data_IF_026407366288
#
_entry.id   IF_026407366288
#
_cell.length_a   1.000
_cell.length_b   1.000
_cell.length_c   1.000
_cell.angle_alpha   90.00
_cell.angle_beta   90.00
_cell.angle_gamma   90.00
#
_symmetry.space_group_name_H-M   'P 1'
#
loop_
_entity.id
_entity.type
_entity.pdbx_description
1 polymer ?
#
# COMPACT_ATOMS: atom_id res chain seq x y z
N UNK A 1 25.16 -9.81 -6.94
CA UNK A 1 24.45 -8.30 -7.32
C UNK A 1 24.86 -7.75 -6.20
N UNK A 2 24.89 -6.28 -6.23
CA UNK A 2 24.27 -5.82 -5.16
C UNK A 2 22.65 -5.14 -5.12
N UNK A 3 22.32 -5.15 -3.90
CA UNK A 3 20.79 -4.09 -4.17
C UNK A 3 20.98 -2.64 -3.51
N UNK A 4 20.85 -1.11 -4.04
CA UNK A 4 21.02 0.03 -3.12
C UNK A 4 19.25 0.21 -2.88
N UNK A 5 18.38 -0.11 -2.31
CA UNK A 5 17.12 -0.07 -1.68
C UNK A 5 16.63 1.62 -1.49
N UNK A 6 16.09 2.10 -1.46
CA UNK A 6 15.67 3.86 -0.51
C UNK A 6 14.07 3.40 -0.78
N UNK A 7 13.67 3.78 0.39
CA UNK A 7 11.81 4.38 0.49
C UNK A 7 12.38 5.51 1.21
N UNK A 8 10.88 6.54 0.80
CA UNK A 8 10.54 7.51 1.46
C UNK A 8 8.99 7.25 2.20
N UNK A 9 9.95 7.05 3.84
CA UNK A 9 8.55 7.18 4.96
C UNK A 9 8.38 7.65 5.93
N UNK A 10 8.09 8.49 6.77
CA UNK A 10 7.76 9.21 7.70
C UNK A 10 7.46 8.41 8.85
N UNK A 11 7.72 8.01 9.79
CA UNK A 11 8.48 7.06 11.03
C UNK A 11 7.98 8.13 12.05
N UNK A 12 7.99 8.09 12.92
CA UNK A 12 7.76 8.07 14.43
C UNK A 12 9.13 7.94 15.38
N UNK A 13 9.22 9.04 16.33
CA UNK A 13 10.42 8.41 17.45
C UNK A 13 10.26 7.34 17.90
N UNK A 14 11.03 6.39 18.12
CA UNK A 14 11.71 4.93 18.16
C UNK A 14 11.24 3.90 17.15
N UNK A 15 10.31 4.19 16.23
CA UNK A 15 10.51 3.53 14.77
C UNK A 15 11.40 3.39 14.48
N UNK A 16 11.30 2.28 13.28
CA UNK A 16 12.61 1.81 13.09
C UNK A 16 11.88 1.07 11.50
N UNK A 17 12.40 1.30 10.14
CA UNK A 17 11.84 0.74 9.09
C UNK A 17 12.51 -0.76 9.23
N UNK A 18 11.76 -1.53 8.38
CA UNK A 18 12.46 -2.66 7.80
C UNK A 18 12.13 -3.31 6.37
N UNK A 19 13.32 -3.65 6.22
CA UNK A 19 13.02 -4.70 4.58
C UNK A 19 12.83 -6.30 4.94
N UNK A 20 11.56 -6.69 4.30
CA UNK A 20 11.41 -8.15 4.72
C UNK A 20 11.77 -8.82 2.94
N UNK A 21 12.72 -9.25 2.87
CA UNK A 21 13.10 -9.53 1.70
C UNK A 21 13.85 -11.72 1.36
N UNK A 22 12.48 -11.88 1.24
CA UNK A 22 12.19 -13.37 1.72
C UNK A 22 12.36 -14.14 3.06
N UNK A 23 13.15 -14.76 3.62
CA UNK A 23 13.35 -14.89 5.30
C UNK A 23 14.33 -13.92 5.63
N UNK A 24 14.64 -13.15 4.89
CA UNK A 24 16.05 -11.86 5.47
C UNK A 24 14.86 -10.79 6.00
N UNK A 25 15.50 -10.42 7.59
CA UNK A 25 15.30 -9.18 7.87
C UNK A 25 16.57 -8.28 7.87
N UNK A 26 16.29 -6.99 7.15
CA UNK A 26 17.39 -6.02 6.94
C UNK A 26 16.57 -4.64 7.67
N UNK A 27 17.22 -4.24 8.73
CA UNK A 27 16.94 -2.76 9.42
C UNK A 27 17.51 -1.71 8.38
N UNK A 28 16.50 -0.77 7.62
CA UNK A 28 17.16 0.23 7.33
C UNK A 28 17.70 1.45 7.90
N UNK A 29 18.39 1.88 7.33
CA UNK A 29 19.03 2.83 8.16
C UNK A 29 18.62 4.70 7.36
N UNK A 30 17.90 5.55 8.50
CA UNK A 30 17.69 6.53 7.97
C UNK A 30 18.45 7.31 7.17
N UNK A 31 18.31 7.89 6.40
CA UNK A 31 18.79 8.92 5.31
C UNK A 31 17.96 10.96 5.71
N UNK A 32 18.32 12.10 5.42
CA UNK A 32 18.02 12.83 5.59
C UNK A 32 16.91 13.21 4.79
N UNK A 33 15.65 13.86 5.39
CA UNK A 33 14.57 13.86 4.44
C UNK A 33 13.37 12.99 4.78
N UNK A 34 13.42 12.31 5.46
CA UNK A 34 12.90 11.33 5.29
C UNK A 34 13.01 10.27 4.62
N UNK A 35 13.55 9.89 4.48
CA UNK A 35 14.02 8.76 3.22
C UNK A 35 14.94 7.51 4.09
N UNK A 36 14.75 5.95 4.13
CA UNK A 36 15.58 5.06 4.51
C UNK A 36 16.25 4.53 3.57
N UNK A 37 17.17 3.87 3.61
CA UNK A 37 18.47 3.36 2.43
C UNK A 37 18.55 2.01 3.23
N UNK A 38 18.98 1.38 2.48
CA UNK A 38 19.39 -0.20 2.49
C UNK A 38 20.69 -0.81 1.73
N UNK A 39 21.35 -1.04 2.19
CA UNK A 39 22.89 -2.07 0.66
C UNK A 39 22.01 -3.46 1.15
N UNK A 40 21.72 -4.66 -0.20
CA UNK A 40 21.88 -5.84 0.17
C UNK A 40 23.32 -6.70 -0.75
N UNK A 41 24.32 -6.74 0.10
CA UNK A 41 25.69 -7.21 -1.00
C UNK A 41 25.16 -8.60 -0.93
N UNK A 42 25.79 -9.51 -2.17
CA UNK A 42 26.01 -11.07 -3.05
C UNK A 42 24.65 -11.22 -2.52
N UNK A 43 23.55 -10.20 -3.38
CA UNK A 43 22.08 -10.64 -3.32
C UNK A 43 22.14 -11.90 -4.76
N UNK A 44 21.55 -13.21 -4.65
CA UNK A 44 20.82 -14.03 -5.43
C UNK A 44 19.91 -14.29 -5.36
N UNK A 45 19.16 -13.90 -6.52
CA UNK A 45 17.37 -14.68 -5.50
C UNK A 45 17.79 -16.19 -6.06
N UNK A 46 16.41 -16.66 -5.45
CA UNK A 46 16.68 -18.24 -5.26
C UNK A 46 15.53 -18.52 -6.27
N UNK A 47 14.53 -17.77 -6.88
CA UNK A 47 13.20 -17.38 -7.88
C UNK A 47 13.16 -15.93 -8.22
N UNK A 48 12.77 -16.29 -9.42
CA UNK A 48 12.51 -14.83 -9.95
C UNK A 48 10.63 -14.78 -10.48
N UNK A 49 10.12 -14.05 -10.60
CA UNK A 49 10.01 -13.06 -9.42
C UNK A 49 10.33 -12.91 -7.89
N UNK A 50 11.16 -12.38 -7.24
CA UNK A 50 11.38 -12.70 -5.75
C UNK A 50 10.42 -11.22 -5.40
N UNK A 51 9.78 -11.44 -4.36
CA UNK A 51 8.72 -10.65 -3.29
C UNK A 51 9.57 -9.66 -2.54
N UNK A 52 9.44 -8.52 -2.13
CA UNK A 52 9.34 -7.84 -0.74
C UNK A 52 8.70 -6.82 -0.05
N UNK A 53 8.69 -6.93 1.00
CA UNK A 53 7.71 -5.42 1.61
C UNK A 53 8.80 -5.12 2.89
N UNK A 54 8.37 -4.39 2.83
CA UNK A 54 8.46 -3.02 4.13
C UNK A 54 7.34 -3.35 5.49
N UNK A 55 8.33 -2.83 6.35
CA UNK A 55 7.71 -3.35 7.71
C UNK A 55 8.48 -2.56 8.65
N UNK A 56 7.04 -1.36 9.15
CA UNK A 56 7.48 -0.85 10.24
C UNK A 56 7.94 -1.33 11.97
N UNK A 57 9.10 -1.87 13.08
CA UNK A 57 8.75 -2.09 13.99
C UNK A 57 9.12 -0.75 14.62
N UNK A 58 9.11 -1.24 16.16
CA UNK A 58 8.78 -0.28 17.36
C UNK A 58 9.50 -1.51 18.51
N UNK A 59 10.86 -0.90 18.89
CA UNK A 59 11.11 -2.39 19.67
C UNK A 59 11.23 -3.80 19.39
N UNK A 60 11.31 -4.15 18.08
CA UNK A 60 11.42 -5.52 17.47
C UNK A 60 9.98 -5.95 17.13
N UNK A 61 9.14 -5.56 17.71
CA UNK A 61 7.88 -5.90 17.22
C UNK A 61 7.53 -5.12 16.06
N UNK A 62 7.06 -5.57 15.07
CA UNK A 62 6.14 -4.86 13.74
C UNK A 62 4.81 -4.56 14.20
N UNK A 63 4.77 -3.14 14.19
CA UNK A 63 3.49 -2.34 14.18
C UNK A 63 2.58 -2.15 13.00
N UNK A 64 3.16 -1.96 11.83
CA UNK A 64 2.82 -1.84 10.58
C UNK A 64 3.49 -2.33 9.52
N UNK A 65 2.70 -3.16 8.39
CA UNK A 65 3.51 -3.56 7.54
C UNK A 65 2.76 -3.07 6.08
N UNK A 66 3.07 -3.26 4.66
CA UNK A 66 2.52 -2.81 3.58
C UNK A 66 1.50 -3.76 3.54
N UNK A 67 0.34 -3.29 2.75
CA UNK A 67 -0.41 -3.93 2.26
C UNK A 67 -0.16 -4.89 1.24
N UNK A 68 0.44 -4.69 0.02
CA UNK A 68 1.12 -5.62 -0.74
C UNK A 68 2.56 -6.13 -0.60
N UNK A 69 3.30 -6.88 -1.20
CA UNK A 69 4.54 -6.88 -1.28
C UNK A 69 4.71 -6.20 -2.90
N UNK A 70 6.50 -5.72 -2.65
CA UNK A 70 6.76 -5.64 -4.10
C UNK A 70 7.56 -6.30 -5.00
N UNK A 71 7.35 -6.03 -5.98
CA UNK A 71 7.98 -7.11 -6.88
C UNK A 71 9.73 -6.80 -7.22
N UNK A 72 10.53 -7.59 -7.20
CA UNK A 72 11.62 -7.52 -7.76
C UNK A 72 11.66 -8.63 -8.79
N UNK A 73 12.03 -7.74 -9.94
CA UNK A 73 12.66 -8.28 -11.32
C UNK A 73 13.98 -7.78 -11.42
N UNK A 74 15.15 -8.81 -11.72
CA UNK A 74 16.11 -8.66 -12.01
C UNK A 74 16.41 -8.67 -13.76
N UNK A 75 17.00 -8.03 -14.47
CA UNK A 75 17.19 -7.29 -15.38
C UNK A 75 18.09 -8.50 -15.80
N UNK A 76 17.86 -9.41 -16.93
CA UNK A 76 18.70 -10.33 -17.46
C UNK A 76 19.76 -10.34 -17.92
N UNK A 77 20.45 -8.59 -17.66
CA UNK A 77 21.32 -8.27 -18.77
C UNK A 77 23.05 -8.56 -18.24
N UNK A 78 23.79 -9.25 -18.94
CA UNK A 78 24.64 -9.70 -17.96
C UNK A 78 25.71 -8.59 -17.55
N UNK A 79 26.39 -8.32 -16.84
CA UNK A 79 27.02 -7.73 -16.02
C UNK A 79 26.34 -6.37 -15.20
N UNK A 80 25.24 -6.59 -14.88
CA UNK A 80 24.75 -5.92 -13.91
C UNK A 80 25.12 -6.20 -12.44
N UNK A 81 26.30 -5.46 -11.86
CA UNK A 81 26.79 -5.60 -10.45
C UNK A 81 26.14 -4.91 -9.61
N UNK A 82 25.15 -3.63 -9.34
CA UNK A 82 24.53 -2.97 -8.94
C UNK A 82 22.66 -2.89 -9.35
N UNK A 83 22.31 -2.99 -8.70
CA UNK A 83 20.60 -2.57 -8.99
C UNK A 83 20.07 -1.32 -7.84
N UNK A 84 19.66 -0.26 -8.14
CA UNK A 84 19.11 1.04 -7.59
C UNK A 84 17.62 0.78 -7.44
N UNK A 85 17.21 0.71 -6.67
CA UNK A 85 15.49 0.55 -6.20
C UNK A 85 14.97 2.17 -5.35
N UNK A 86 14.08 2.48 -6.09
CA UNK A 86 13.38 3.59 -5.34
C UNK A 86 11.89 3.29 -5.23
N UNK A 87 11.72 3.40 -3.85
CA UNK A 87 10.10 2.53 -3.88
C UNK A 87 9.23 3.96 -3.03
N UNK A 88 8.13 4.04 -2.82
CA UNK A 88 7.10 4.09 -2.29
C UNK A 88 6.32 3.46 -1.22
N UNK A 89 6.17 3.51 -0.06
CA UNK A 89 5.13 2.76 0.59
C UNK A 89 4.02 2.46 0.28
N UNK A 90 3.50 1.24 -0.09
CA UNK A 90 2.44 0.59 -0.22
C UNK A 90 1.55 0.39 0.64
N UNK A 91 0.64 1.63 1.00
CA UNK A 91 -0.59 1.33 2.07
C UNK A 91 -1.54 1.29 0.99
N UNK A 92 -2.93 0.12 2.09
CA UNK A 92 -4.14 -0.07 1.18
C UNK A 92 -4.54 1.95 0.66
N UNK A 93 -4.47 1.51 -0.92
CA UNK A 93 -5.31 3.13 -2.12
C UNK A 93 -6.51 3.78 -0.86
N UNK A 94 -6.18 4.77 -0.71
CA UNK A 94 -7.78 5.89 -0.14
C UNK A 94 -8.93 5.78 -0.96
N UNK A 95 -8.55 5.15 -2.13
CA UNK A 95 -9.30 4.93 -2.44
C UNK A 95 -9.91 3.37 -3.09
N UNK A 96 -9.64 2.70 -1.58
CA UNK A 96 -9.99 0.97 -1.96
C UNK A 96 -11.88 1.32 -1.72
N UNK A 97 -12.07 1.74 -0.99
CA UNK A 97 -13.82 1.67 -1.07
C UNK A 97 -14.41 1.86 -2.62
N UNK A 98 -13.66 2.40 -3.29
CA UNK A 98 -13.68 2.90 -5.04
C UNK A 98 -13.55 1.47 -5.44
N UNK A 99 -12.82 0.34 -4.93
CA UNK A 99 -12.56 -1.09 -5.41
C UNK A 99 -13.80 -1.93 -4.75
N UNK A 100 -14.14 -1.71 -3.83
CA UNK A 100 -15.61 -2.78 -3.24
C UNK A 100 -16.47 -2.67 -4.82
N UNK A 101 -16.79 -3.78 -4.32
CA UNK A 101 -17.70 -4.42 -5.23
C UNK A 101 -19.25 -3.76 -5.50
N UNK A 102 -19.84 -2.99 -4.43
CA UNK A 102 -21.15 -2.41 -4.34
C UNK A 102 -20.55 -0.92 -4.74
N UNK A 103 -19.27 -0.66 -5.14
CA UNK A 103 -18.74 0.69 -5.56
C UNK A 103 -18.42 0.84 -7.20
N UNK A 104 -17.86 -0.43 -7.46
CA UNK A 104 -17.44 -0.78 -8.65
C UNK A 104 -18.68 -1.02 -9.40
N UNK A 105 -19.23 -1.61 -9.09
CA UNK A 105 -21.30 -2.23 -9.92
C UNK A 105 -22.23 -0.89 -9.48
N UNK A 106 -22.01 -0.23 -8.52
CA UNK A 106 -23.26 0.81 -8.60
C UNK A 106 -22.74 1.89 -8.95
N UNK A 107 -21.44 2.35 -9.11
CA UNK A 107 -21.39 3.76 -9.49
C UNK A 107 -20.44 3.63 -10.82
N UNK A 108 -19.77 2.86 -10.97
CA UNK A 108 -19.02 2.44 -12.14
C UNK A 108 -19.84 1.38 -13.49
N UNK A 109 -20.75 1.36 -12.93
CA UNK A 109 -21.71 0.56 -14.08
C UNK A 109 -21.29 -0.73 -14.58
N UNK A 110 -20.13 -1.07 -13.94
CA UNK A 110 -19.67 -2.23 -14.52
C UNK A 110 -20.75 -3.87 -14.29
N UNK A 111 -21.71 -3.29 -13.96
CA UNK A 111 -22.38 -4.73 -14.03
C UNK A 111 -23.63 -4.47 -15.40
N UNK A 112 -23.95 -5.95 -15.29
CA UNK A 112 -24.92 -6.12 -16.35
C UNK A 112 -25.72 -5.09 -16.87
N UNK A 113 -26.10 -3.91 -17.86
CA UNK A 113 -27.04 -3.07 -17.82
C UNK A 113 -28.29 -3.59 -18.16
N UNK A 114 -28.95 -4.30 -17.22
CA UNK A 114 -30.04 -4.35 -17.02
C UNK A 114 -31.04 -3.11 -17.46
N UNK A 115 -32.34 -2.80 -17.78
CA UNK A 115 -32.81 -1.91 -17.89
C UNK A 115 -33.31 -1.26 -16.52
N UNK A 116 -32.58 0.03 -15.99
CA UNK A 116 -33.29 0.45 -14.71
C UNK A 116 -34.53 0.22 -14.60
N UNK A 117 -34.92 -0.76 -14.32
CA UNK A 117 -36.34 -0.59 -13.13
C UNK A 117 -36.64 0.78 -12.67
N UNK A 118 -37.64 1.78 -12.85
CA UNK A 118 -37.95 2.72 -12.15
C UNK A 118 -38.39 2.46 -10.62
N UNK A 119 -36.91 2.51 -9.98
CA UNK A 119 -37.13 2.24 -8.39
C UNK A 119 -37.78 3.61 -7.81
N UNK A 120 -39.01 2.78 -7.51
CA UNK A 120 -39.78 3.84 -6.91
C UNK A 120 -39.53 4.06 -5.70
N UNK A 121 -38.58 4.83 -5.24
CA UNK A 121 -38.81 6.02 -4.28
C UNK A 121 -38.11 6.28 -2.74
N UNK A 122 -37.07 4.86 -2.44
CA UNK A 122 -35.97 4.82 -2.04
C UNK A 122 -34.46 5.12 -2.65
N UNK A 123 -34.27 5.79 -1.71
CA UNK A 123 -32.20 6.29 -1.96
C UNK A 123 -31.81 5.53 -0.70
N UNK A 124 -30.93 4.77 -1.28
CA UNK A 124 -30.25 4.02 -0.20
C UNK A 124 -28.87 4.49 0.01
N UNK A 125 -28.36 5.46 0.58
CA UNK A 125 -26.92 6.06 0.86
C UNK A 125 -25.98 4.81 1.58
N UNK A 126 -25.14 4.44 0.75
CA UNK A 126 -24.12 3.60 1.73
C UNK A 126 -23.16 4.64 1.79
N UNK A 127 -22.28 4.68 2.89
CA UNK A 127 -21.08 5.46 2.99
C UNK A 127 -20.31 4.49 3.34
N UNK A 128 -19.14 4.33 3.13
CA UNK A 128 -17.69 3.79 3.69
C UNK A 128 -16.95 4.33 4.01
N UNK A 129 -16.13 4.94 5.54
CA UNK A 129 -15.39 5.52 5.42
C UNK A 129 -14.19 4.50 6.15
N UNK A 130 -12.82 4.30 5.89
CA UNK A 130 -11.96 3.37 6.47
C UNK A 130 -11.59 3.89 7.53
N UNK A 131 -11.39 5.20 7.70
CA UNK A 131 -10.84 5.76 9.03
C UNK A 131 -11.93 6.52 9.36
N UNK A 132 -13.14 6.32 10.39
CA UNK A 132 -13.38 7.24 11.34
C UNK A 132 -12.59 6.77 12.57
N UNK A 133 -12.06 8.10 13.17
CA UNK A 133 -11.62 8.70 14.37
C UNK A 133 -13.02 7.97 15.45
N UNK A 134 -12.43 7.17 16.55
CA UNK A 134 -13.53 6.92 17.29
C UNK A 134 -14.16 7.95 18.53
N UNK A 135 -13.75 8.84 18.23
CA UNK A 135 -14.33 10.53 18.19
C UNK A 135 -15.10 11.08 17.64
N UNK A 136 -15.58 10.79 16.25
CA UNK A 136 -15.91 11.05 15.29
C UNK A 136 -17.20 10.96 14.92
N UNK A 137 -18.34 11.43 14.46
CA UNK A 137 -19.98 11.02 14.39
C UNK A 137 -19.62 11.34 12.76
N UNK A 138 -20.55 10.28 11.70
CA UNK A 138 -20.83 10.73 10.25
C UNK A 138 -22.31 11.63 10.48
N UNK A 139 -22.43 12.49 9.57
CA UNK A 139 -23.52 13.06 9.65
C UNK A 139 -23.75 13.31 7.83
N UNK A 140 -24.79 12.94 7.48
CA UNK A 140 -25.21 13.18 5.83
C UNK A 140 -26.21 14.31 6.03
N UNK A 141 -25.68 14.98 5.74
CA UNK A 141 -26.85 16.44 5.12
C UNK A 141 -27.76 16.39 3.70
N UNK A 142 -28.96 16.17 4.03
CA UNK A 142 -29.69 15.73 2.67
C UNK A 142 -30.16 17.25 2.54
N UNK A 143 -29.90 18.30 1.65
CA UNK A 143 -30.98 19.55 1.31
C UNK A 143 -31.93 19.23 -0.19
N UNK A 144 -32.91 19.25 0.47
CA UNK A 144 -34.40 19.15 -0.54
C UNK A 144 -34.50 20.61 -1.23
N UNK A 145 -34.86 20.54 -1.93
CA UNK A 145 -35.58 21.34 -2.71
C UNK A 145 -37.16 21.20 -2.62
N UNK A 146 -37.95 22.66 -1.88
CA UNK A 146 -39.63 22.40 -1.81
C UNK A 146 -39.69 22.70 -2.93
#
# INVERSE_FOLDING_TARGET
MTLLISIEYRTRWGEQLVLRLGKRRIALQYADGGVWTCAVERYAPAAQPAEYRYEVEREGVCIRSEWRPHTLRIPSREGVRTLRIRDRWQEMPSDTPFYSSAFTRGIFGRGKTGNPKKAAGNITLRVILPTLRPDATLAVAVSGRE
#
